data_IF_362094681160
#
_entry.id   IF_362094681160
#
_cell.length_a   1.000
_cell.length_b   1.000
_cell.length_c   1.000
_cell.angle_alpha   90.00
_cell.angle_beta   90.00
_cell.angle_gamma   90.00
#
_symmetry.space_group_name_H-M   'P 1'
#
loop_
_entity.id
_entity.type
_entity.pdbx_description
1 polymer ?
#
# COMPACT_ATOMS: atom_id res chain seq x y z
N UNK A 1 35.50 29.20 -26.44
CA UNK A 1 35.95 27.87 -26.30
C UNK A 1 35.71 27.25 -24.59
N UNK A 2 35.41 28.28 -23.78
CA UNK A 2 35.07 28.14 -22.57
C UNK A 2 33.29 27.72 -22.37
N UNK A 3 32.93 27.93 -22.90
CA UNK A 3 31.15 27.41 -23.10
C UNK A 3 31.38 26.27 -23.94
N UNK A 4 31.61 25.96 -25.13
CA UNK A 4 31.67 24.51 -25.22
C UNK A 4 32.13 23.46 -23.77
N UNK A 5 33.20 23.64 -23.70
CA UNK A 5 33.60 22.97 -22.72
C UNK A 5 32.67 22.41 -21.07
N UNK A 6 32.15 23.80 -20.79
CA UNK A 6 31.12 24.00 -19.93
C UNK A 6 29.74 23.30 -20.10
N UNK A 7 29.53 22.87 -20.96
CA UNK A 7 28.25 22.19 -22.05
C UNK A 7 28.35 20.90 -22.05
N UNK A 8 29.81 20.49 -22.12
CA UNK A 8 30.22 18.84 -22.08
C UNK A 8 30.29 18.72 -20.45
N UNK A 9 31.10 19.16 -19.84
CA UNK A 9 31.11 19.03 -18.13
C UNK A 9 29.92 18.87 -17.16
N UNK A 10 28.57 19.85 -18.00
CA UNK A 10 27.54 19.91 -17.54
C UNK A 10 26.37 18.56 -17.95
N UNK A 11 26.58 17.27 -19.05
CA UNK A 11 26.27 16.51 -19.16
C UNK A 11 27.08 15.46 -18.74
N UNK A 12 27.96 15.55 -18.84
CA UNK A 12 28.96 14.38 -18.00
C UNK A 12 28.31 14.38 -16.25
N UNK A 13 28.60 15.39 -15.88
CA UNK A 13 28.14 15.17 -13.96
C UNK A 13 26.57 14.86 -13.77
N UNK A 14 25.30 15.25 -15.29
CA UNK A 14 24.21 15.25 -15.30
C UNK A 14 23.99 13.57 -15.84
N UNK A 15 24.77 12.49 -16.59
CA UNK A 15 24.80 11.61 -16.86
C UNK A 15 25.65 10.65 -15.55
N UNK A 16 26.44 11.23 -14.60
CA UNK A 16 26.80 10.29 -13.32
C UNK A 16 25.91 10.18 -12.18
N UNK A 17 25.08 11.53 -12.14
CA UNK A 17 23.90 11.83 -11.27
C UNK A 17 22.81 10.73 -11.49
N UNK A 18 22.50 10.97 -12.92
CA UNK A 18 21.84 9.67 -12.98
C UNK A 18 21.74 8.68 -13.19
N UNK A 19 23.28 8.45 -13.46
CA UNK A 19 23.26 6.64 -13.00
C UNK A 19 23.77 6.58 -11.55
N UNK A 20 23.89 6.93 -10.62
CA UNK A 20 23.68 6.85 -9.02
C UNK A 20 22.35 6.58 -8.59
N UNK A 21 21.63 8.04 -9.22
CA UNK A 21 19.83 8.04 -8.80
C UNK A 21 19.38 6.49 -9.51
N UNK A 22 19.41 5.71 -10.51
CA UNK A 22 18.79 4.53 -11.62
C UNK A 22 19.40 3.37 -10.39
N UNK A 23 20.35 3.17 -9.95
CA UNK A 23 21.48 1.93 -9.65
C UNK A 23 21.08 2.02 -7.86
N UNK A 24 19.99 3.16 -7.21
CA UNK A 24 19.71 3.24 -6.25
C UNK A 24 18.56 2.13 -5.74
N UNK A 25 17.39 2.96 -6.73
CA UNK A 25 15.75 2.98 -6.91
C UNK A 25 16.11 1.20 -7.13
N UNK A 26 16.40 0.79 -8.28
CA UNK A 26 16.76 -0.68 -8.59
C UNK A 26 17.22 -1.45 -7.05
N UNK A 27 17.87 -1.33 -6.61
CA UNK A 27 18.36 -1.99 -5.56
C UNK A 27 17.13 -2.08 -4.28
N UNK A 28 16.54 -0.51 -3.99
CA UNK A 28 15.58 -0.75 -3.03
C UNK A 28 14.23 -1.20 -3.45
N UNK A 29 13.95 -1.51 -4.59
CA UNK A 29 12.81 -2.51 -5.20
C UNK A 29 13.06 -3.54 -5.29
N UNK A 30 14.05 -4.07 -5.47
CA UNK A 30 14.45 -5.57 -5.05
C UNK A 30 14.25 -5.76 -3.70
N UNK A 31 14.44 -5.29 -2.42
CA UNK A 31 14.80 -5.45 -1.48
C UNK A 31 13.06 -5.51 -1.04
N UNK A 32 12.51 -4.67 -0.72
CA UNK A 32 11.20 -4.36 -0.82
C UNK A 32 10.17 -5.74 -1.07
N UNK A 33 10.40 -5.70 -2.28
CA UNK A 33 9.75 -6.75 -2.54
C UNK A 33 10.12 -8.25 -2.07
N UNK A 34 11.38 -8.82 -1.73
CA UNK A 34 11.93 -9.82 -0.71
C UNK A 34 10.99 -9.61 0.88
N UNK A 35 10.93 -8.19 0.72
CA UNK A 35 10.02 -8.29 2.35
C UNK A 35 8.72 -8.53 2.68
N UNK A 36 8.32 -8.34 1.32
CA UNK A 36 6.92 -8.19 0.66
C UNK A 36 6.64 -9.57 0.61
N UNK A 37 6.95 -10.54 -0.42
CA UNK A 37 7.07 -11.86 -0.28
C UNK A 37 7.33 -12.76 0.77
N UNK A 38 8.29 -12.06 1.49
CA UNK A 38 8.38 -12.89 3.24
C UNK A 38 7.22 -12.79 3.93
N UNK A 39 6.75 -11.51 4.04
CA UNK A 39 5.32 -11.26 4.87
C UNK A 39 4.50 -11.72 4.25
N UNK A 40 4.05 -12.46 2.92
CA UNK A 40 2.75 -13.23 2.56
C UNK A 40 3.14 -13.97 3.15
N UNK A 41 4.14 -15.18 3.10
CA UNK A 41 4.04 -16.61 3.62
C UNK A 41 3.86 -16.17 4.96
N UNK A 42 4.69 -14.98 6.05
CA UNK A 42 3.83 -15.12 7.35
C UNK A 42 2.83 -14.91 7.78
N UNK A 43 1.87 -14.17 7.03
CA UNK A 43 0.44 -13.89 6.57
C UNK A 43 -0.54 -15.34 6.30
N UNK A 44 0.08 -16.10 5.06
CA UNK A 44 -0.45 -17.09 4.88
C UNK A 44 -0.33 -18.09 5.95
N UNK A 45 0.92 -17.91 7.10
CA UNK A 45 0.84 -18.97 8.12
C UNK A 45 0.50 -18.33 9.41
N UNK A 46 -0.49 -17.02 9.28
CA UNK A 46 -1.04 -16.49 10.73
C UNK A 46 -0.09 -16.35 11.20
N UNK A 47 1.41 -15.54 10.97
CA UNK A 47 2.33 -14.87 11.50
C UNK A 47 2.18 -13.40 11.26
N UNK A 48 1.12 -12.92 11.88
CA UNK A 48 0.87 -11.58 11.41
C UNK A 48 1.89 -10.33 12.05
N UNK A 49 2.34 -10.79 13.59
CA UNK A 49 3.65 -9.84 14.02
C UNK A 49 4.96 -9.60 12.83
N UNK A 50 5.17 -10.68 12.55
CA UNK A 50 6.41 -11.28 11.60
C UNK A 50 5.80 -10.47 10.33
N UNK A 51 4.68 -10.69 9.84
CA UNK A 51 4.51 -9.87 8.56
C UNK A 51 4.02 -8.50 8.19
N UNK A 52 3.74 -8.25 9.49
CA UNK A 52 3.82 -6.58 10.27
C UNK A 52 4.91 -5.93 10.19
N UNK A 53 6.46 -7.06 10.76
CA UNK A 53 7.73 -6.21 11.16
C UNK A 53 8.30 -6.18 9.51
N UNK A 54 7.99 -6.81 8.77
CA UNK A 54 8.05 -6.89 7.04
C UNK A 54 7.66 -5.27 6.48
N UNK A 55 6.91 -5.86 6.71
CA UNK A 55 5.72 -4.60 5.72
C UNK A 55 5.79 -3.38 6.32
N UNK A 56 5.91 -2.99 7.81
CA UNK A 56 6.85 -1.64 8.36
C UNK A 56 7.83 -1.12 7.70
N UNK A 57 8.78 -1.66 7.14
CA UNK A 57 10.19 -1.74 6.13
C UNK A 57 9.63 -1.93 4.78
N UNK A 58 9.38 -2.43 4.25
CA UNK A 58 8.58 -3.18 2.76
C UNK A 58 8.00 -1.08 2.41
N UNK A 59 7.14 -0.77 3.64
CA UNK A 59 6.55 0.50 2.77
C UNK A 59 7.27 1.90 3.46
N UNK A 60 8.15 1.71 4.29
CA UNK A 60 9.41 2.63 4.06
C UNK A 60 10.19 2.97 3.18
N UNK A 61 10.84 1.31 2.38
CA UNK A 61 11.44 2.02 1.37
C UNK A 61 10.66 1.97 0.19
N UNK A 62 9.25 1.07 -0.19
CA UNK A 62 8.64 2.09 -1.08
C UNK A 62 7.21 2.15 -0.82
N UNK A 63 6.86 3.71 -0.65
CA UNK A 63 5.57 4.10 0.39
C UNK A 63 4.54 3.76 -0.85
N UNK A 64 4.93 3.95 -1.96
CA UNK A 64 3.50 3.82 -3.19
C UNK A 64 3.68 2.79 -3.83
N UNK A 65 3.67 1.70 -2.95
CA UNK A 65 2.98 0.14 -3.82
C UNK A 65 1.74 -0.03 -2.82
N UNK A 66 0.81 -0.21 -3.89
CA UNK A 66 -0.63 -0.47 -2.87
C UNK A 66 -1.03 -1.83 -2.26
N UNK A 67 -0.16 -2.63 -2.51
CA UNK A 67 -0.41 -4.19 -1.91
C UNK A 67 0.33 -3.99 -0.70
N UNK A 68 1.40 -3.49 -0.73
CA UNK A 68 1.73 -3.30 0.70
C UNK A 68 1.53 -2.79 1.63
N UNK A 69 0.79 -1.71 1.70
CA UNK A 69 -0.11 -1.16 2.27
C UNK A 69 -1.38 -1.53 2.90
N UNK A 70 -1.92 -2.65 1.65
CA UNK A 70 -3.09 -3.69 1.59
C UNK A 70 -2.42 -4.86 2.75
N UNK A 71 -2.02 -5.40 2.38
CA UNK A 71 -1.67 -6.24 3.39
C UNK A 71 -0.92 -5.83 4.24
N UNK A 72 -0.14 -4.95 5.04
CA UNK A 72 0.18 -4.10 6.04
C UNK A 72 -1.62 -3.82 7.09
N UNK A 73 -2.21 -3.83 6.63
CA UNK A 73 -3.64 -3.44 7.07
C UNK A 73 -4.27 -4.41 7.32
N UNK A 74 -4.67 -5.94 6.70
CA UNK A 74 -5.04 -7.03 6.72
C UNK A 74 -4.15 -7.79 7.81
N UNK A 75 -2.87 -7.63 8.54
CA UNK A 75 -2.31 -8.29 8.59
C UNK A 75 -2.78 -7.25 10.27
N UNK A 76 -2.45 -5.85 10.26
CA UNK A 76 -3.04 -5.14 11.90
C UNK A 76 -4.40 -5.70 11.89
N UNK A 77 -5.48 -6.13 10.99
CA UNK A 77 -7.09 -6.52 11.35
C UNK A 77 -6.85 -7.78 12.08
N UNK A 78 -5.74 -8.31 11.38
CA UNK A 78 -5.84 -9.95 11.94
C UNK A 78 -5.38 -10.04 13.75
N UNK A 79 -3.96 -8.75 13.78
CA UNK A 79 -3.97 -9.11 14.88
C UNK A 79 -4.75 -8.28 16.07
N UNK A 80 -5.56 -6.77 15.28
CA UNK A 80 -6.60 -6.63 16.22
C UNK A 80 -7.59 -7.51 17.37
N UNK A 81 -8.14 -8.72 16.18
CA UNK A 81 -8.82 -9.57 16.36
C UNK A 81 -8.33 -10.24 17.67
N UNK A 82 -6.71 -10.49 18.09
CA UNK A 82 -6.63 -11.38 18.78
C UNK A 82 -5.95 -10.43 20.00
N UNK A 83 -5.86 -9.42 19.90
CA UNK A 83 -4.89 -8.43 21.22
C UNK A 83 -6.25 -7.86 22.08
N UNK A 84 -5.62 -7.78 23.49
CA UNK A 84 -6.42 -6.94 24.19
C UNK A 84 -7.22 -6.04 23.67
N UNK A 85 -8.25 -5.35 24.60
CA UNK A 85 -8.59 -3.96 24.25
C UNK A 85 -7.87 -2.91 23.78
N UNK A 86 -7.12 -2.51 24.57
CA UNK A 86 -6.20 -1.53 23.80
C UNK A 86 -5.33 -1.42 22.84
N UNK A 87 -4.11 -2.38 22.49
CA UNK A 87 -3.75 -3.13 21.48
C UNK A 87 -4.67 -3.43 20.53
N UNK A 88 -5.99 -3.44 20.51
CA UNK A 88 -7.17 -3.81 19.16
C UNK A 88 -7.10 -2.50 19.13
N UNK A 89 -7.61 -1.48 19.80
CA UNK A 89 -8.06 -0.08 19.41
C UNK A 89 -6.39 0.66 17.97
N UNK A 90 -5.49 0.37 18.99
CA UNK A 90 -4.28 0.57 17.79
C UNK A 90 -4.16 -0.12 17.07
N UNK A 91 -4.18 -1.27 16.61
CA UNK A 91 -4.01 -1.90 15.32
C UNK A 91 -5.28 -1.89 14.41
N UNK A 92 -6.79 -1.85 15.03
CA UNK A 92 -7.49 -1.02 13.85
C UNK A 92 -7.61 0.18 13.46
N UNK A 93 -7.38 0.94 14.18
CA UNK A 93 -6.81 2.56 13.97
C UNK A 93 -5.26 2.69 12.60
N UNK A 94 -4.70 1.53 12.78
CA UNK A 94 -3.76 1.00 11.91
C UNK A 94 -3.92 0.93 10.48
N UNK A 95 -5.05 -0.68 10.46
CA UNK A 95 -5.73 -1.19 9.52
C UNK A 95 -6.48 -0.06 8.52
N UNK A 96 -7.24 0.75 9.22
CA UNK A 96 -8.04 2.21 8.51
C UNK A 96 -6.84 3.11 7.72
N UNK A 97 -5.64 3.45 8.85
CA UNK A 97 -4.58 4.12 7.31
C UNK A 97 -4.15 3.28 6.94
N UNK A 98 -4.06 2.16 6.64
CA UNK A 98 -3.59 1.69 5.81
C UNK A 98 -4.14 1.54 4.79
N UNK A 99 -5.78 0.92 4.77
CA UNK A 99 -6.58 0.12 4.01
C UNK A 99 -6.51 2.17 3.22
N UNK A 100 -6.88 3.13 3.73
CA UNK A 100 -7.16 4.86 3.01
C UNK A 100 -5.83 4.92 1.92
N UNK A 101 -4.53 4.91 2.65
CA UNK A 101 -3.34 4.68 1.82
C UNK A 101 -3.44 3.68 0.34
N UNK A 102 -4.06 2.47 0.53
CA UNK A 102 -3.90 1.74 -0.30
C UNK A 102 -4.89 1.77 -1.29
N UNK A 103 -6.28 2.37 -1.21
CA UNK A 103 -6.93 2.56 -1.99
C UNK A 103 -6.87 4.25 -2.69
N UNK A 104 -6.13 4.53 -2.07
CA UNK A 104 -5.68 6.09 -2.42
C UNK A 104 -4.73 5.51 -3.72
N UNK A 105 -4.11 4.76 -3.52
CA UNK A 105 -2.78 4.54 -4.47
C UNK A 105 -3.20 3.81 -5.84
N UNK A 106 -3.93 2.66 -5.38
CA UNK A 106 -5.07 2.03 -6.06
C UNK A 106 -6.64 1.75 -5.93
N UNK A 107 -7.08 3.04 -6.66
CA UNK A 107 -8.10 2.97 -6.43
C UNK A 107 -9.48 2.34 -7.29
N UNK A 108 -8.64 1.51 -8.20
CA UNK A 108 -9.87 0.75 -8.99
C UNK A 108 -9.67 -0.94 -8.48
N UNK A 109 -8.55 -1.55 -7.15
CA UNK A 109 -8.69 -2.53 -6.81
C UNK A 109 -9.94 -2.56 -6.19
N UNK A 110 -10.57 -3.98 -6.68
CA UNK A 110 -12.03 -3.54 -6.14
C UNK A 110 -11.89 -4.50 -4.72
N UNK A 111 -10.70 -5.44 -4.40
CA UNK A 111 -10.92 -5.91 -3.13
C UNK A 111 -10.11 -4.98 -1.96
N UNK A 112 -9.12 -4.38 -2.67
CA UNK A 112 -8.85 -3.28 -1.61
C UNK A 112 -9.95 -1.89 -1.04
N UNK A 113 -10.50 -1.43 -2.25
CA UNK A 113 -12.10 -0.90 -2.06
C UNK A 113 -13.15 -1.89 -0.82
N UNK A 114 -13.44 -3.34 -1.43
CA UNK A 114 -13.87 -4.17 -0.76
C UNK A 114 -13.25 -3.74 0.86
N UNK A 115 -12.25 -4.62 1.45
CA UNK A 115 -11.63 -4.32 2.12
C UNK A 115 -12.14 -2.91 3.60
N UNK A 116 -12.14 -1.60 2.68
CA UNK A 116 -11.99 -0.29 3.02
C UNK A 116 -14.14 -0.05 3.39
N UNK A 117 -14.44 -0.69 2.56
CA UNK A 117 -15.97 -0.28 2.63
C UNK A 117 -15.88 -1.04 3.92
N UNK A 118 -15.90 -1.97 4.52
CA UNK A 118 -15.91 -3.10 4.98
C UNK A 118 -15.37 -3.12 6.38
N UNK A 119 -14.66 -2.33 6.26
CA UNK A 119 -14.06 -1.54 7.43
C UNK A 119 -15.36 -0.66 8.52
N UNK A 120 -15.66 0.48 7.26
CA UNK A 120 -16.26 1.45 7.24
C UNK A 120 -17.37 1.33 7.69
N UNK A 121 -18.21 0.55 7.43
CA UNK A 121 -19.64 -0.61 7.81
C UNK A 121 -19.63 -1.53 9.35
N UNK A 122 -18.25 -1.57 9.47
CA UNK A 122 -18.21 -2.51 10.81
C UNK A 122 -17.51 -1.96 12.38
N UNK A 123 -16.87 -1.23 11.78
CA UNK A 123 -16.20 -0.41 13.07
C UNK A 123 -16.82 0.67 13.93
N UNK A 124 -16.77 0.54 15.07
CA UNK A 124 -17.54 1.45 15.45
C UNK A 124 -16.93 3.19 15.19
N UNK A 125 -17.87 3.99 15.10
CA UNK A 125 -17.73 5.23 14.98
C UNK A 125 -16.21 5.83 15.49
N UNK A 126 -15.97 5.75 16.42
CA UNK A 126 -14.62 6.01 17.35
C UNK A 126 -13.23 5.64 17.09
N UNK A 127 -13.59 4.07 15.82
CA UNK A 127 -12.37 3.67 15.67
C UNK A 127 -12.46 4.30 13.61
N UNK A 128 -13.14 5.20 13.40
CA UNK A 128 -13.38 5.52 11.93
C UNK A 128 -14.41 5.23 11.06
N UNK A 129 -15.37 3.98 11.80
CA UNK A 129 -16.36 3.54 11.17
C UNK A 129 -17.43 4.86 10.54
N UNK A 130 -18.17 4.65 9.33
CA UNK A 130 -18.67 6.09 8.96
C UNK A 130 -19.67 5.19 7.53
N UNK A 131 -20.54 4.90 7.74
CA UNK A 131 -21.43 4.10 6.49
C UNK A 131 -22.04 5.46 5.33
N UNK A 132 -21.38 6.56 5.36
CA UNK A 132 -21.82 7.19 4.26
C UNK A 132 -20.45 7.08 3.37
N UNK A 133 -19.63 6.98 4.14
CA UNK A 133 -18.16 6.89 3.12
C UNK A 133 -17.89 5.34 3.00
N UNK A 134 -18.50 4.01 3.34
CA UNK A 134 -18.99 3.12 3.00
C UNK A 134 -19.65 3.02 1.47
N UNK A 135 -20.74 3.61 1.79
CA UNK A 135 -21.43 3.91 0.22
C UNK A 135 -20.96 4.68 -0.65
N UNK A 136 -20.58 5.36 -0.31
CA UNK A 136 -19.17 6.07 -1.36
C UNK A 136 -18.22 5.28 -2.20
N UNK A 137 -17.43 4.35 -1.33
CA UNK A 137 -16.85 3.25 -1.46
C UNK A 137 -17.58 2.30 -2.25
N UNK A 138 -18.87 1.79 -2.14
CA UNK A 138 -19.41 0.79 -2.77
C UNK A 138 -19.64 1.77 -4.09
N UNK A 139 -20.03 2.45 -4.59
CA UNK A 139 -20.21 3.16 -5.72
C UNK A 139 -19.23 3.28 -6.69
N UNK A 140 -18.08 3.17 -5.99
CA UNK A 140 -16.60 3.23 -6.69
C UNK A 140 -16.29 1.63 -7.19
N UNK A 141 -16.67 0.82 -5.76
CA UNK A 141 -16.80 -0.51 -6.66
C UNK A 141 -17.84 -1.06 -7.76
N UNK A 142 -18.94 -0.82 -7.93
CA UNK A 142 -20.15 -1.11 -8.85
C UNK A 142 -19.48 -0.42 -10.03
N UNK A 143 -19.08 0.98 -9.80
CA UNK A 143 -18.13 1.43 -11.41
C UNK A 143 -17.32 0.53 -12.14
N UNK A 144 -16.12 0.27 -11.12
CA UNK A 144 -15.48 0.11 -12.01
C UNK A 144 -15.76 -1.63 -12.27
N UNK A 145 -16.59 -2.74 -11.45
CA UNK A 145 -16.95 -3.69 -11.60
C UNK A 145 -17.94 -3.57 -13.24
N UNK A 146 -18.92 -2.49 -13.12
CA UNK A 146 -19.39 -2.60 -14.89
C UNK A 146 -18.50 -2.52 -15.96
N UNK A 147 -17.34 -1.72 -15.57
CA UNK A 147 -16.25 -1.47 -16.58
C UNK A 147 -15.42 -2.40 -17.18
N UNK A 148 -15.22 -3.44 -16.28
CA UNK A 148 -14.23 -4.88 -16.10
C UNK A 148 -15.63 -5.38 -16.86
N UNK A 149 -16.83 -5.57 -16.72
CA UNK A 149 -17.87 -6.36 -17.56
C UNK A 149 -17.83 -6.20 -18.79
N UNK A 150 -17.52 -4.37 -19.31
CA UNK A 150 -17.86 -4.50 -20.99
C UNK A 150 -16.26 -4.73 -21.54
N UNK A 151 -15.10 -4.38 -20.72
CA UNK A 151 -14.02 -4.91 -21.53
C UNK A 151 -13.56 -6.39 -21.78
N UNK A 152 -14.59 -7.55 -20.81
CA UNK A 152 -14.73 -8.47 -21.10
C UNK A 152 -15.72 -8.98 -22.36
N UNK A 153 -16.30 -8.16 -22.61
CA UNK A 153 -17.01 -8.40 -24.05
C UNK A 153 -16.78 -7.99 -25.56
N UNK A 154 -16.10 -7.30 -25.59
CA UNK A 154 -14.97 -6.27 -26.76
C UNK A 154 -13.84 -7.99 -26.82
#
# INVERSE_FOLDING_TARGET
>A
METFIRSSIDRLVIGLLCSFIFGEIAIANSESEKLFNSSLSHYENKKYDEAIKELEVAVKIEPQIARYHHLLAKSYGREAEKANWLRAIQYAKKTLVHLEIAARLDNQNVDILGDLMDYYREAPGFLGGDLEKAEKVERLIQKFSTKENLAKRE
#
